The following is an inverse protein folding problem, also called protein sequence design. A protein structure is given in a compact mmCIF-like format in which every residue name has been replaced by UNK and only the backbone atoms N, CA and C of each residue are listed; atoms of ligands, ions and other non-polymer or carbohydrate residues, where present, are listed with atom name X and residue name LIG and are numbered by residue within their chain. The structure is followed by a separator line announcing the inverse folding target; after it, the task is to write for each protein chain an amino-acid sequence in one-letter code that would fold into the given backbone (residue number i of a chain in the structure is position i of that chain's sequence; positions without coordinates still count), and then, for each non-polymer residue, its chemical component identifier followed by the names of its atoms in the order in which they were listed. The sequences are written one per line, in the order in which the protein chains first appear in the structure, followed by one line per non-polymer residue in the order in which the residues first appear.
data_IF_940711599499
#
_entry.id   IF_940711599499
#
_cell.length_a   1.000
_cell.length_b   1.000
_cell.length_c   1.000
_cell.angle_alpha   90.00
_cell.angle_beta   90.00
_cell.angle_gamma   90.00
#
_symmetry.space_group_name_H-M   'P 1'
#
loop_
_entity.id
_entity.type
_entity.pdbx_description
1 polymer ?
#
# COMPACT_ATOMS: atom_id res chain seq x y z
N UNK A 1 1.73 -7.31 -29.77
CA UNK A 1 0.93 -7.36 -28.44
C UNK A 1 1.87 -7.75 -27.29
N UNK A 2 2.88 -6.95 -26.18
CA UNK A 2 3.30 -7.62 -25.40
C UNK A 2 2.42 -8.69 -24.24
N UNK A 3 2.81 -9.72 -23.48
CA UNK A 3 2.08 -10.73 -22.42
C UNK A 3 1.11 -9.48 -22.08
N UNK A 4 -0.07 -9.91 -21.96
CA UNK A 4 -0.98 -9.59 -20.46
C UNK A 4 -0.01 -9.31 -19.13
N UNK A 5 -0.75 -7.79 -18.63
CA UNK A 5 0.27 -7.53 -17.61
C UNK A 5 0.32 -8.56 -16.81
N UNK A 6 -1.12 -9.57 -16.27
CA UNK A 6 -1.50 -10.29 -15.26
C UNK A 6 -0.05 -11.79 -15.89
N UNK A 7 0.29 -11.87 -16.82
CA UNK A 7 0.52 -13.47 -17.06
C UNK A 7 2.66 -12.55 -17.24
N UNK A 8 2.87 -11.72 -17.31
CA UNK A 8 4.43 -10.73 -17.31
C UNK A 8 4.71 -11.05 -15.39
N UNK A 9 3.53 -10.88 -14.71
CA UNK A 9 4.03 -10.58 -13.23
C UNK A 9 3.80 -12.43 -12.56
N UNK A 10 2.75 -13.18 -12.91
CA UNK A 10 2.56 -14.50 -12.70
C UNK A 10 4.44 -15.36 -13.55
N UNK A 11 4.66 -15.20 -14.11
CA UNK A 11 5.77 -15.88 -15.11
C UNK A 11 7.03 -15.13 -14.36
N UNK A 12 7.31 -13.86 -14.11
CA UNK A 12 8.11 -13.37 -13.06
C UNK A 12 8.22 -13.41 -11.54
N UNK A 13 7.29 -14.30 -10.89
CA UNK A 13 6.67 -14.36 -9.84
C UNK A 13 7.07 -13.30 -9.01
N UNK A 14 6.91 -11.77 -9.35
CA UNK A 14 5.91 -10.70 -9.05
C UNK A 14 4.90 -10.16 -8.41
N UNK A 15 4.02 -11.68 -8.00
CA UNK A 15 2.56 -11.28 -7.87
C UNK A 15 2.80 -12.53 -6.91
N UNK A 16 1.58 -12.67 -5.53
CA UNK A 16 0.93 -13.69 -5.14
C UNK A 16 0.08 -14.77 -5.94
N UNK A 17 -0.26 -14.11 -7.22
CA UNK A 17 -1.51 -14.74 -8.26
C UNK A 17 -2.41 -13.49 -8.08
N UNK A 18 -3.04 -13.11 -7.65
CA UNK A 18 -4.29 -12.44 -7.25
C UNK A 18 -3.97 -11.77 -8.70
N UNK A 19 -5.08 -10.65 -8.99
CA UNK A 19 -5.21 -10.04 -9.76
C UNK A 19 -4.48 -8.62 -9.94
N UNK A 20 -3.02 -8.58 -10.51
CA UNK A 20 -2.64 -7.07 -10.59
C UNK A 20 -2.70 -6.31 -11.34
N UNK A 21 -2.54 -4.77 -10.71
CA UNK A 21 -2.71 -3.58 -11.94
C UNK A 21 -1.34 -3.08 -11.94
N UNK A 22 -0.88 -2.77 -12.99
CA UNK A 22 0.55 -2.57 -13.23
C UNK A 22 1.13 -0.81 -12.90
N UNK A 23 2.28 -0.43 -11.79
CA UNK A 23 1.80 0.53 -11.41
C UNK A 23 2.80 1.14 -11.81
N UNK A 24 2.10 2.08 -13.26
CA UNK A 24 2.41 3.01 -14.08
C UNK A 24 2.13 4.25 -13.45
N UNK A 25 3.14 5.50 -13.72
CA UNK A 25 4.17 6.42 -13.20
C UNK A 25 2.61 7.56 -13.06
N UNK A 26 1.44 7.37 -14.29
CA UNK A 26 0.62 8.56 -14.09
C UNK A 26 -0.36 8.11 -12.91
N UNK A 27 -0.35 6.66 -12.92
CA UNK A 27 -1.51 5.94 -11.52
C UNK A 27 -0.94 6.20 -10.20
N UNK A 28 0.53 6.28 -9.93
CA UNK A 28 1.44 6.09 -8.79
C UNK A 28 0.71 7.87 -8.17
N UNK A 29 1.11 8.71 -9.52
CA UNK A 29 1.42 9.98 -9.22
C UNK A 29 -0.40 10.66 -9.10
N UNK A 30 -1.03 9.99 -9.79
CA UNK A 30 -2.34 10.35 -9.12
C UNK A 30 -3.05 9.32 -7.71
N UNK A 31 -2.62 9.07 -7.23
CA UNK A 31 -2.72 8.23 -6.02
C UNK A 31 -1.93 9.83 -4.86
N UNK A 32 -0.42 10.38 -5.29
CA UNK A 32 -0.23 11.14 -4.36
C UNK A 32 -0.33 12.42 -4.20
N UNK A 33 -0.97 12.84 -5.92
CA UNK A 33 -1.54 14.07 -5.83
C UNK A 33 -2.88 14.03 -5.16
N UNK A 34 -4.36 12.91 -5.06
CA UNK A 34 -5.13 13.05 -4.51
C UNK A 34 -5.12 13.34 -3.12
N UNK A 35 -4.07 12.46 -2.70
CA UNK A 35 -3.90 12.79 -0.75
C UNK A 35 -2.97 14.02 -0.73
N UNK A 36 -2.64 14.95 -1.80
CA UNK A 36 -1.33 15.78 -1.14
C UNK A 36 -0.12 15.56 -0.47
N UNK A 37 0.64 14.25 -0.92
CA UNK A 37 2.02 13.85 -0.41
C UNK A 37 3.11 13.73 -1.39
N UNK A 38 4.06 14.42 -0.84
CA UNK A 38 5.27 14.30 -1.70
C UNK A 38 5.66 12.90 -1.92
N UNK A 39 6.87 12.33 -2.84
CA UNK A 39 7.01 10.67 -3.32
C UNK A 39 7.75 10.14 -2.04
N UNK A 40 8.91 11.05 -1.21
CA UNK A 40 10.07 11.02 -0.58
C UNK A 40 9.33 10.92 1.53
N UNK A 41 8.15 11.76 1.51
CA UNK A 41 7.55 11.75 2.39
C UNK A 41 7.64 10.31 3.27
N UNK A 42 7.69 10.33 4.48
CA UNK A 42 8.05 9.28 5.29
C UNK A 42 6.52 9.25 5.94
N UNK A 43 6.01 7.77 5.71
CA UNK A 43 4.82 7.76 6.50
C UNK A 43 4.53 6.79 7.09
N UNK A 44 5.93 5.59 7.66
CA UNK A 44 6.59 5.55 8.83
C UNK A 44 7.36 4.89 8.37
N UNK A 45 8.09 4.40 9.36
CA UNK A 45 9.28 3.35 10.14
C UNK A 45 9.40 2.40 10.50
N UNK A 46 9.75 1.02 10.29
CA UNK A 46 9.58 -0.19 10.28
C UNK A 46 11.33 -0.09 11.11
N UNK A 47 10.53 0.10 12.06
CA UNK A 47 12.08 0.31 13.70
C UNK A 47 13.10 -0.50 13.69
N UNK A 48 12.88 -1.86 13.71
CA UNK A 48 13.81 -3.20 14.05
C UNK A 48 14.45 -2.98 12.41
N UNK A 49 13.80 -3.02 11.41
CA UNK A 49 15.18 -3.35 10.16
C UNK A 49 15.25 -1.26 9.52
N UNK A 50 15.01 -0.28 10.37
CA UNK A 50 15.30 0.41 10.43
C UNK A 50 14.79 1.32 9.10
N UNK A 51 13.74 0.37 8.28
CA UNK A 51 13.03 1.01 6.60
C UNK A 51 12.06 1.81 6.51
N UNK A 52 12.53 3.00 6.08
CA UNK A 52 11.64 4.01 5.45
C UNK A 52 10.50 3.44 4.70
N UNK A 53 9.06 3.93 5.27
CA UNK A 53 8.08 3.51 3.73
C UNK A 53 7.47 4.95 3.80
N UNK A 54 7.77 5.24 2.49
CA UNK A 54 7.52 6.31 1.50
C UNK A 54 5.99 6.46 1.18
N UNK A 55 5.26 7.54 0.97
CA UNK A 55 3.99 7.74 0.30
C UNK A 55 4.14 6.71 -1.31
N UNK A 56 5.40 7.28 -1.87
CA UNK A 56 5.04 6.44 -3.13
C UNK A 56 5.51 5.14 -2.76
N UNK A 57 6.00 4.13 -1.85
CA UNK A 57 5.86 2.91 -2.10
C UNK A 57 4.63 2.68 -1.68
N UNK A 58 4.37 3.28 -0.80
CA UNK A 58 2.42 3.22 -0.27
C UNK A 58 1.53 3.08 -1.66
N UNK A 59 1.44 4.41 -2.37
CA UNK A 59 1.36 4.54 -3.31
C UNK A 59 1.25 3.36 -4.66
N UNK A 60 2.29 3.25 -4.70
CA UNK A 60 2.83 1.44 -5.91
C UNK A 60 2.52 0.67 -5.58
N UNK A 61 2.08 0.10 -4.18
CA UNK A 61 1.65 -1.12 -3.84
C UNK A 61 -0.09 -0.71 -3.98
N UNK A 62 -0.58 0.21 -3.46
CA UNK A 62 -2.08 0.39 -3.55
C UNK A 62 -2.50 0.49 -4.87
N UNK A 63 -1.84 0.98 -5.68
CA UNK A 63 -2.02 0.51 -7.03
C UNK A 63 -1.89 -0.62 -7.62
N UNK A 64 -0.90 -1.17 -7.37
CA UNK A 64 -0.80 -2.94 -7.64
C UNK A 64 -2.02 -3.73 -6.90
N UNK A 65 -2.65 -3.25 -6.06
CA UNK A 65 -3.86 -3.56 -5.50
C UNK A 65 -4.76 -3.67 -5.84
N UNK A 66 -5.17 -2.58 -7.06
CA UNK A 66 -6.05 -1.79 -7.57
C UNK A 66 -6.93 -0.61 -6.87
N UNK A 67 -6.62 -0.38 -5.91
CA UNK A 67 -6.62 0.82 -5.14
C UNK A 67 -7.11 2.18 -5.54
N UNK A 68 -8.55 2.86 -5.03
CA UNK A 68 -8.67 3.46 -5.82
C UNK A 68 -8.21 5.00 -5.59
N UNK A 69 -8.21 5.90 -5.95
CA UNK A 69 -7.08 7.27 -5.30
C UNK A 69 -7.57 8.16 -3.92
N UNK A 70 -9.53 8.14 -4.31
CA UNK A 70 -10.18 8.30 -3.05
C UNK A 70 -10.01 7.52 -1.60
N UNK A 71 -9.54 6.07 -1.97
CA UNK A 71 -9.56 5.44 -0.89
C UNK A 71 -8.10 5.55 -0.42
N UNK A 72 -6.75 5.91 -0.84
CA UNK A 72 -5.53 5.62 -0.37
C UNK A 72 -5.04 6.95 0.62
N UNK A 73 -5.83 8.08 0.57
CA UNK A 73 -5.72 8.35 2.71
C UNK A 73 -6.22 7.55 3.37
N UNK A 74 -6.77 6.40 3.35
CA UNK A 74 -7.29 5.51 4.21
C UNK A 74 -5.91 4.67 4.51
N UNK A 75 -5.20 4.22 3.22
CA UNK A 75 -4.63 3.05 3.58
C UNK A 75 -2.69 3.58 4.13
N UNK A 76 -2.80 5.11 3.60
CA UNK A 76 -1.67 5.92 4.24
C UNK A 76 -1.93 6.22 5.81
N UNK A 77 -3.04 6.15 5.77
CA UNK A 77 -3.02 6.09 7.68
C UNK A 77 -3.25 5.34 8.12
N UNK A 78 -3.92 3.75 8.10
CA UNK A 78 -3.35 2.59 8.33
C UNK A 78 -1.98 1.81 8.22
N UNK A 79 -1.69 2.59 7.19
CA UNK A 79 0.01 1.93 7.33
C UNK A 79 0.92 3.34 8.76
N UNK A 80 0.53 4.14 8.24
CA UNK A 80 1.42 5.19 9.79
C UNK A 80 1.02 4.40 11.10
N UNK A 81 -0.29 4.10 10.94
CA UNK A 81 -1.16 3.50 12.15
C UNK A 81 -0.42 1.89 12.68
N UNK A 82 0.03 1.08 11.35
CA UNK A 82 0.81 -0.20 11.50
C UNK A 82 2.31 0.52 12.18
N UNK A 83 2.50 1.54 11.63
CA UNK A 83 4.10 1.72 12.24
C UNK A 83 4.21 2.18 13.74
N UNK A 84 3.42 2.81 14.56
CA UNK A 84 2.98 2.52 15.72
C UNK A 84 3.76 1.84 16.39
N UNK A 85 4.90 1.67 17.50
CA UNK A 85 5.75 1.06 18.49
C UNK A 85 4.83 0.05 18.64
N UNK A 86 3.42 0.81 19.06
CA UNK A 86 2.33 -0.46 19.80
C UNK A 86 1.78 -1.58 19.25
N UNK A 87 1.91 -1.26 17.72
CA UNK A 87 1.18 -2.39 16.74
C UNK A 87 2.21 -3.37 16.65
N UNK A 88 3.46 -3.32 16.71
CA UNK A 88 4.67 -4.11 16.52
C UNK A 88 4.77 -4.31 14.93
N UNK A 89 4.61 -3.96 13.75
CA UNK A 89 4.81 -4.44 12.68
C UNK A 89 5.44 -5.30 12.24
N UNK A 90 6.75 -5.27 12.90
CA UNK A 90 8.10 -6.72 12.45
C UNK A 90 7.38 -7.84 12.70
N UNK A 91 6.55 -8.32 13.99
CA UNK A 91 6.45 -9.36 14.24
C UNK A 91 5.48 -10.23 12.64
N UNK A 92 4.88 -9.45 12.87
CA UNK A 92 3.65 -9.61 11.30
C UNK A 92 4.14 -9.85 10.35
N UNK A 93 4.95 -9.28 9.86
CA UNK A 93 5.71 -9.35 8.75
C UNK A 93 7.01 -10.26 8.75
N UNK A 94 7.16 -10.84 9.93
CA UNK A 94 8.32 -11.99 9.83
C UNK A 94 7.73 -13.06 10.15
N UNK A 95 6.70 -13.69 10.29
CA UNK A 95 5.85 -14.64 10.72
C UNK A 95 5.61 -15.23 9.25
N UNK A 96 5.83 -16.63 10.16
CA UNK A 96 5.52 -18.03 9.07
C UNK A 96 4.06 -18.29 9.03
N UNK A 97 3.48 -18.18 10.20
CA UNK A 97 2.01 -18.04 10.56
C UNK A 97 1.40 -16.72 9.55
N UNK A 98 0.41 -17.34 8.65
CA UNK A 98 0.16 -16.10 7.50
C UNK A 98 -1.00 -15.09 8.40
N UNK A 99 -0.29 -13.82 8.68
CA UNK A 99 -1.49 -12.75 9.73
C UNK A 99 -1.64 -11.71 8.32
N UNK A 100 -2.88 -11.90 8.71
CA UNK A 100 -3.85 -10.67 8.25
C UNK A 100 -4.01 -9.52 8.80
N UNK A 101 -3.75 -8.59 8.69
CA UNK A 101 -4.01 -6.91 9.25
C UNK A 101 -5.24 -6.33 8.92
N UNK A 102 -6.56 -6.65 9.57
CA UNK A 102 -7.50 -6.02 9.87
C UNK A 102 -7.64 -4.55 9.89
N UNK A 103 -8.11 -3.51 8.99
CA UNK A 103 -8.02 -2.06 9.35
C UNK A 103 -9.78 -1.94 9.05
N UNK A 104 -10.37 -1.12 10.48
CA UNK A 104 -11.23 -0.78 10.60
C UNK A 104 -11.42 0.48 10.69
N UNK A 105 -12.17 1.13 9.23
CA UNK A 105 -12.65 2.44 8.78
C UNK A 105 -14.08 3.18 9.42
N UNK A 106 -13.77 3.97 10.21
CA UNK A 106 -15.04 4.96 10.86
C UNK A 106 -15.01 6.67 10.58
N UNK A 107 -16.16 7.24 11.05
CA UNK A 107 -16.04 8.63 10.56
C UNK A 107 -16.30 9.01 9.30
N UNK A 108 -16.46 10.62 9.58
CA UNK A 108 -16.90 11.21 8.01
C UNK A 108 -15.96 10.83 6.86
N UNK A 109 -14.77 10.86 6.61
CA UNK A 109 -14.45 10.15 5.82
C UNK A 109 -14.98 9.13 5.33
N UNK A 110 -14.73 7.93 5.97
CA UNK A 110 -15.91 6.68 5.61
C UNK A 110 -17.02 7.19 4.80
N UNK A 111 -17.92 7.69 5.70
CA UNK A 111 -18.91 8.13 5.10
C UNK A 111 -18.76 8.53 3.32
N UNK A 112 -17.81 9.37 3.35
CA UNK A 112 -17.54 10.15 1.99
C UNK A 112 -17.40 8.99 1.11
N UNK A 113 -16.73 7.71 0.92
CA UNK A 113 -15.83 7.45 0.17
C UNK A 113 -16.46 5.64 0.00
N UNK A 114 -17.41 5.26 0.69
CA UNK A 114 -18.52 4.43 0.99
C UNK A 114 -17.91 3.21 2.09
#
# INVERSE_FOLDING_TARGET
MGPKPQNYYLESKLTDGLPIVPPSEDRVRAMLEFAGLAPDQVVGVETIRNKNITAEKVAVNSVMAGCRPEYFPVVVSAVAACCDRSFNPHASSTSTNGVTVLVLVSGGYAHTIG
#
